data_IF_228682368704
#
_entry.id   IF_228682368704
#
_cell.length_a   1.000
_cell.length_b   1.000
_cell.length_c   1.000
_cell.angle_alpha   90.00
_cell.angle_beta   90.00
_cell.angle_gamma   90.00
#
_symmetry.space_group_name_H-M   'P 1'
#
loop_
_entity.id
_entity.type
_entity.pdbx_description
1 polymer ?
#
# COMPACT_ATOMS: atom_id res chain seq x y z
N UNK A 1 22.33 17.26 14.36
CA UNK A 1 21.24 16.50 13.91
C UNK A 1 19.85 16.42 12.86
N UNK A 2 19.93 16.00 12.02
CA UNK A 2 18.68 16.31 11.03
C UNK A 2 17.67 15.84 11.66
N UNK A 3 16.26 17.35 11.23
CA UNK A 3 15.17 16.84 12.10
C UNK A 3 14.32 15.36 11.55
N UNK A 4 13.50 14.80 11.98
CA UNK A 4 12.70 13.79 11.08
C UNK A 4 11.68 14.67 10.91
N UNK A 5 11.51 14.78 9.51
CA UNK A 5 10.81 14.88 8.36
C UNK A 5 9.91 14.16 7.69
N UNK A 6 8.77 13.53 7.58
CA UNK A 6 7.94 12.77 7.49
C UNK A 6 7.16 13.49 5.80
N UNK A 7 7.24 12.63 4.56
CA UNK A 7 6.24 12.49 3.37
C UNK A 7 5.20 11.58 3.15
N UNK A 8 4.42 11.88 3.01
CA UNK A 8 3.27 11.07 2.76
C UNK A 8 3.38 10.81 1.07
N UNK A 9 4.36 9.71 0.86
CA UNK A 9 4.86 9.88 -0.75
C UNK A 9 3.23 9.07 -1.81
N UNK A 10 1.95 9.34 -1.77
CA UNK A 10 1.41 8.99 -2.59
C UNK A 10 0.12 9.53 -2.33
N UNK A 11 -1.05 9.35 -3.45
CA UNK A 11 -2.33 10.52 -3.71
C UNK A 11 -3.43 9.45 -4.09
N UNK A 12 -4.54 9.49 -3.52
CA UNK A 12 -5.53 9.19 -3.49
C UNK A 12 -5.72 9.19 -5.28
N UNK A 13 -5.74 10.07 -6.06
CA UNK A 13 -5.88 10.07 -7.77
C UNK A 13 -4.86 10.35 -8.29
N UNK A 14 -3.52 8.90 -7.69
CA UNK A 14 -2.49 9.11 -8.38
C UNK A 14 -2.82 7.81 -9.96
N UNK A 15 -2.41 8.59 -11.16
CA UNK A 15 -2.67 7.57 -11.81
C UNK A 15 -2.10 5.89 -11.37
N UNK A 16 -2.83 4.93 -12.69
CA UNK A 16 -2.53 3.74 -12.66
C UNK A 16 -1.13 3.69 -13.41
N UNK A 17 -0.92 2.45 -13.99
CA UNK A 17 0.22 1.99 -14.76
C UNK A 17 2.02 1.89 -14.17
N UNK A 18 1.84 1.34 -12.73
CA UNK A 18 2.73 1.47 -12.06
C UNK A 18 4.07 2.31 -11.82
N UNK A 19 3.49 3.21 -11.93
CA UNK A 19 4.88 4.54 -12.51
C UNK A 19 5.27 5.03 -10.61
N UNK A 20 5.03 4.40 -9.72
CA UNK A 20 5.17 5.10 -8.52
C UNK A 20 6.22 4.62 -7.99
N UNK A 21 6.48 3.29 -8.13
CA UNK A 21 7.85 3.20 -7.54
C UNK A 21 8.97 3.55 -8.36
N UNK A 22 9.16 3.36 -9.97
CA UNK A 22 10.14 3.99 -10.80
C UNK A 22 10.30 5.59 -10.35
N UNK A 23 9.06 6.36 -10.40
CA UNK A 23 9.48 7.65 -9.69
C UNK A 23 9.80 7.86 -9.09
N UNK A 24 9.71 7.17 -7.44
CA UNK A 24 10.39 7.60 -5.93
C UNK A 24 11.40 6.92 -5.97
N UNK A 25 12.27 5.90 -7.20
CA UNK A 25 13.06 5.51 -6.85
C UNK A 25 14.37 6.70 -7.66
N UNK A 26 13.75 7.22 -9.26
CA UNK A 26 14.20 8.76 -9.41
C UNK A 26 14.47 9.91 -8.46
N UNK A 27 13.63 10.47 -7.75
CA UNK A 27 13.41 10.89 -6.70
C UNK A 27 14.37 10.91 -5.84
N UNK A 28 14.95 9.93 -5.43
CA UNK A 28 15.03 9.47 -4.22
C UNK A 28 16.45 10.12 -3.75
N UNK A 29 17.08 11.27 -4.33
CA UNK A 29 18.18 12.56 -3.92
C UNK A 29 17.58 13.40 -3.62
N UNK A 30 16.96 13.97 -4.27
CA UNK A 30 15.94 15.16 -4.61
C UNK A 30 15.44 15.37 -2.85
N UNK A 31 14.87 14.47 -2.74
CA UNK A 31 13.90 14.18 -1.29
C UNK A 31 15.04 14.69 -0.39
N UNK A 32 15.89 14.06 0.11
CA UNK A 32 16.68 14.32 0.79
C UNK A 32 17.49 15.81 1.07
N UNK A 33 17.41 16.33 -0.60
CA UNK A 33 18.63 17.87 -0.39
C UNK A 33 17.28 18.56 -0.21
N UNK A 34 16.02 18.59 -0.09
CA UNK A 34 14.73 19.45 0.15
C UNK A 34 14.49 18.96 2.35
N UNK A 35 15.06 18.05 2.49
CA UNK A 35 15.09 17.70 3.74
C UNK A 35 14.24 16.81 4.20
N UNK A 36 13.60 15.67 3.50
CA UNK A 36 12.59 14.96 3.63
C UNK A 36 13.86 13.94 4.03
N UNK A 37 13.29 13.23 5.05
CA UNK A 37 14.26 11.83 5.58
C UNK A 37 13.56 10.63 6.02
N UNK A 38 11.94 11.11 5.86
CA UNK A 38 11.22 9.12 6.11
C UNK A 38 10.32 9.74 5.02
N UNK A 39 9.90 8.44 4.53
CA UNK A 39 8.53 8.33 3.37
C UNK A 39 7.82 7.79 3.73
N UNK A 40 6.36 7.80 3.77
CA UNK A 40 5.39 6.71 4.06
C UNK A 40 4.89 6.25 2.46
N UNK A 41 4.93 5.33 2.84
CA UNK A 41 4.57 4.57 0.92
C UNK A 41 2.47 3.72 1.19
N UNK A 42 2.42 3.85 -0.23
CA UNK A 42 0.76 3.58 0.14
C UNK A 42 1.03 1.52 0.33
N UNK A 43 0.01 1.36 0.81
CA UNK A 43 -0.27 -0.39 0.81
C UNK A 43 0.17 -0.95 -0.31
N UNK A 44 1.33 -1.69 -0.48
CA UNK A 44 1.96 -2.28 -1.42
C UNK A 44 1.57 -3.59 -2.41
N UNK A 45 0.38 -4.53 -0.74
CA UNK A 45 -0.14 -5.50 -1.02
C UNK A 45 -1.36 -5.43 -2.40
N UNK A 46 -1.80 -6.59 -2.90
CA UNK A 46 -2.63 -7.07 -3.97
C UNK A 46 -4.11 -6.43 -3.45
N UNK A 47 -4.58 -5.32 -3.80
CA UNK A 47 -6.33 -5.22 -3.88
C UNK A 47 -7.02 -5.99 -4.32
N UNK A 48 -8.29 -5.98 -3.57
CA UNK A 48 -9.51 -6.59 -4.37
C UNK A 48 -9.76 -6.15 -5.48
N UNK A 49 -9.32 -5.07 -6.26
CA UNK A 49 -9.33 -4.44 -7.26
C UNK A 49 -8.22 -4.20 -8.16
N UNK A 50 -7.38 -5.18 -8.29
CA UNK A 50 -5.81 -5.47 -8.72
C UNK A 50 -5.51 -4.03 -8.94
N UNK A 51 -4.67 -3.96 -10.24
CA UNK A 51 -3.81 -2.89 -10.51
C UNK A 51 -4.46 -1.63 -10.89
N UNK A 52 -6.07 -1.27 -10.25
CA UNK A 52 -6.97 0.21 -10.11
C UNK A 52 -7.42 0.37 -8.36
N UNK A 53 -6.56 -0.56 -7.61
CA UNK A 53 -6.67 -0.41 -6.04
C UNK A 53 -5.62 0.40 -5.74
N UNK A 54 -6.70 1.44 -4.55
CA UNK A 54 -5.22 2.70 -3.70
C UNK A 54 -4.79 1.79 -2.64
N UNK A 55 -4.93 0.01 -2.34
CA UNK A 55 -4.40 -0.51 -1.54
C UNK A 55 -5.07 -0.37 -0.28
N UNK A 56 -6.70 0.05 0.40
CA UNK A 56 -6.66 0.04 1.43
C UNK A 56 -8.14 -1.55 1.24
N UNK A 57 -8.52 -1.75 0.25
CA UNK A 57 -9.65 -3.10 -0.28
C UNK A 57 -8.26 -4.29 -0.16
N UNK A 58 -7.42 -4.51 0.88
CA UNK A 58 -6.33 -5.35 0.63
C UNK A 58 -7.34 -6.55 0.65
N UNK A 59 -6.63 -8.00 -0.58
CA UNK A 59 -6.87 -8.89 -0.89
C UNK A 59 -5.75 -9.50 -0.19
N UNK A 60 -4.60 -9.87 -0.54
CA UNK A 60 -3.23 -10.60 -0.37
C UNK A 60 -2.04 -9.98 0.09
N UNK A 61 -2.11 -10.36 1.49
CA UNK A 61 -1.40 -9.70 2.69
C UNK A 61 0.11 -9.72 2.15
N UNK A 62 0.60 -10.88 1.11
CA UNK A 62 1.60 -11.11 0.56
C UNK A 62 2.30 -10.93 -0.60
N UNK A 63 0.94 -10.87 -1.57
CA UNK A 63 1.35 -10.21 -2.76
C UNK A 63 1.33 -9.03 -2.95
N UNK A 64 3.31 -8.42 -2.97
CA UNK A 64 3.52 -7.30 -3.21
C UNK A 64 3.63 -6.87 -4.53
N UNK A 65 2.42 -7.52 -5.58
CA UNK A 65 2.38 -7.29 -6.79
C UNK A 65 3.54 -8.10 -7.59
N UNK A 66 3.65 -9.37 -7.06
CA UNK A 66 4.24 -10.67 -7.66
C UNK A 66 3.43 -11.66 -8.27
N UNK A 67 2.29 -12.28 -8.24
CA UNK A 67 1.61 -12.99 -8.77
C UNK A 67 0.35 -12.63 -9.43
N UNK A 68 0.29 -13.33 -10.50
CA UNK A 68 -1.21 -12.92 -11.41
C UNK A 68 -2.63 -13.34 -10.42
N UNK A 69 -3.05 -12.15 -9.54
CA UNK A 69 -4.37 -12.07 -8.82
C UNK A 69 -5.14 -10.79 -9.02
N UNK A 70 -6.32 -11.31 -8.67
CA UNK A 70 -7.08 -10.10 -9.41
C UNK A 70 -7.49 -9.16 -10.30
N UNK A 71 -6.65 -10.21 -11.69
CA UNK A 71 -6.47 -9.33 -13.01
C UNK A 71 -5.47 -9.16 -13.21
N UNK A 72 -4.43 -9.11 -12.55
CA UNK A 72 -2.88 -8.27 -12.68
C UNK A 72 -1.65 -8.76 -12.00
N UNK A 73 -0.50 -8.68 -12.53
CA UNK A 73 0.51 -9.14 -11.61
C UNK A 73 1.11 -7.61 -10.53
N UNK A 74 0.94 -6.57 -11.50
CA UNK A 74 1.52 -5.59 -10.62
C UNK A 74 0.64 -4.75 -9.74
N UNK A 75 0.59 -4.30 -8.77
CA UNK A 75 -0.44 -3.34 -8.00
C UNK A 75 -0.42 -2.20 -8.86
N UNK A 76 -1.28 -0.88 -8.53
CA UNK A 76 -1.91 -0.09 -9.07
C UNK A 76 -0.48 1.19 -9.13
N UNK A 77 1.39 0.91 -8.21
CA UNK A 77 2.06 1.10 -8.30
C UNK A 77 3.24 1.07 -8.64
N UNK A 78 3.38 -0.36 -8.88
CA UNK A 78 4.38 -1.11 -9.98
C UNK A 78 4.31 -2.54 -8.87
N UNK A 79 5.35 -3.14 -9.69
CA UNK A 79 5.51 -4.81 -9.19
C UNK A 79 6.36 -5.01 -7.71
N UNK A 80 6.75 -6.10 -7.66
CA UNK A 80 7.77 -6.24 -6.43
C UNK A 80 9.22 -5.91 -6.67
N UNK A 81 9.36 -5.90 -7.88
CA UNK A 81 10.79 -5.61 -8.27
C UNK A 81 11.22 -3.95 -8.12
N UNK A 82 10.00 -3.24 -8.78
CA UNK A 82 10.16 -2.14 -9.09
C UNK A 82 10.09 -1.39 -7.18
N UNK A 83 9.40 -1.98 -6.32
CA UNK A 83 9.10 -1.79 -5.22
C UNK A 83 10.62 -1.58 -4.20
N UNK A 84 11.10 -2.47 -4.05
CA UNK A 84 12.21 -3.24 -3.69
C UNK A 84 13.74 -2.40 -4.20
N UNK A 85 13.44 -1.88 -5.66
CA UNK A 85 14.60 -1.04 -6.34
C UNK A 85 14.35 0.43 -5.54
N UNK A 86 12.88 0.92 -5.17
CA UNK A 86 13.01 2.05 -4.97
C UNK A 86 13.47 2.22 -3.49
N UNK A 87 12.98 1.43 -2.38
CA UNK A 87 13.27 1.13 -1.52
C UNK A 87 15.24 1.64 -1.07
N UNK A 88 15.63 0.78 -2.43
CA UNK A 88 17.44 0.52 -2.27
C UNK A 88 17.76 1.78 -2.82
N UNK A 89 17.04 2.57 -3.29
CA UNK A 89 17.17 3.91 -3.66
C UNK A 89 16.97 5.36 -2.73
N UNK A 90 16.05 5.08 -1.98
CA UNK A 90 15.87 5.78 -0.66
C UNK A 90 16.64 5.48 0.62
N UNK A 91 17.22 4.04 0.73
CA UNK A 91 18.42 3.66 2.04
C UNK A 91 19.10 4.35 1.42
N UNK A 92 19.69 4.16 0.13
CA UNK A 92 21.42 5.00 -0.27
C UNK A 92 21.30 6.04 -0.05
N UNK A 93 19.85 7.08 0.04
CA UNK A 93 19.58 8.62 0.25
C UNK A 93 19.30 8.92 1.64
N UNK A 94 19.60 7.81 2.44
CA UNK A 94 19.17 7.88 4.14
C UNK A 94 18.08 8.30 4.71
N UNK A 95 16.65 7.65 3.59
CA UNK A 95 15.66 7.86 3.84
C UNK A 95 15.03 6.94 4.50
N UNK A 96 14.41 6.72 5.82
CA UNK A 96 13.48 5.38 5.96
C UNK A 96 12.32 5.42 5.30
N UNK A 97 12.06 4.08 5.49
CA UNK A 97 10.85 3.86 4.34
C UNK A 97 9.43 3.30 5.32
N UNK A 98 8.48 3.91 5.29
CA UNK A 98 7.24 3.30 5.88
C UNK A 98 6.42 2.94 5.25
N UNK A 99 5.95 1.31 4.99
CA UNK A 99 5.05 0.70 5.15
C UNK A 99 3.23 0.84 5.51
N UNK A 100 2.27 1.21 4.58
CA UNK A 100 1.39 0.97 5.28
C UNK A 100 0.45 -0.23 5.32
N UNK A 101 0.29 -0.64 6.78
CA UNK A 101 0.08 -1.77 7.10
C UNK A 101 -1.97 -2.21 7.44
N UNK A 102 -2.57 -2.18 6.48
CA UNK A 102 -3.82 -2.79 6.73
C UNK A 102 -4.46 -4.32 7.09
N UNK A 103 -4.97 -4.36 8.29
CA UNK A 103 -5.19 -5.43 9.13
C UNK A 103 -6.48 -5.37 9.40
N UNK A 104 -7.35 -4.38 9.33
CA UNK A 104 -8.60 -4.23 9.65
C UNK A 104 -9.92 -5.08 9.09
N UNK A 105 -9.27 -5.41 7.60
CA UNK A 105 -10.28 -6.00 7.29
C UNK A 105 -9.55 -7.07 5.72
N UNK A 106 -10.18 -8.02 5.52
CA UNK A 106 -10.11 -8.18 3.56
C UNK A 106 -10.87 -7.82 3.04
N UNK A 107 -10.94 -7.87 1.78
CA UNK A 107 -11.66 -7.57 0.39
C UNK A 107 -11.45 -8.50 -0.55
N UNK A 108 -12.51 -9.21 -1.59
CA UNK A 108 -12.67 -9.18 -2.45
C UNK A 108 -12.36 -11.18 -2.13
N UNK A 109 -12.94 -11.63 -1.09
CA UNK A 109 -12.64 -12.95 -0.83
C UNK A 109 -13.37 -13.98 -2.28
N UNK A 110 -12.16 -14.82 -2.09
CA UNK A 110 -12.82 -15.85 -3.69
C UNK A 110 -13.62 -16.95 -3.81
N UNK A 111 -14.26 -17.53 -2.59
CA UNK A 111 -15.58 -18.06 -2.58
C UNK A 111 -16.42 -17.70 -1.45
N UNK A 112 -17.66 -17.59 -1.70
CA UNK A 112 -18.84 -17.50 0.10
C UNK A 112 -18.69 -18.95 0.67
N UNK A 113 -19.00 -17.92 2.26
CA UNK A 113 -19.17 -19.65 3.35
C UNK A 113 -20.81 -19.33 3.86
N UNK A 114 -21.05 -20.04 4.14
CA UNK A 114 -22.36 -20.36 4.70
C UNK A 114 -22.20 -19.57 6.46
N UNK A 115 -22.60 -18.82 6.83
CA UNK A 115 -22.62 -18.26 8.44
C UNK A 115 -23.70 -18.01 8.80
N UNK A 116 -24.14 -18.41 9.91
CA UNK A 116 -24.56 -18.11 10.98
C UNK A 116 -24.69 -16.66 11.44
N UNK A 117 -25.58 -15.43 11.22
CA UNK A 117 -25.27 -14.07 11.28
C UNK A 117 -26.27 -13.39 12.56
N UNK A 118 -25.86 -12.41 13.34
CA UNK A 118 -26.87 -11.85 13.92
C UNK A 118 -26.75 -10.09 13.41
N UNK A 119 -27.57 -9.31 13.07
CA UNK A 119 -27.52 -7.57 12.63
C UNK A 119 -27.25 -7.23 14.24
N UNK A 120 -26.09 -6.29 13.83
CA UNK A 120 -25.62 -5.09 14.98
C UNK A 120 -25.81 -3.90 14.38
N UNK A 121 -26.20 -2.81 15.45
CA UNK A 121 -25.95 -1.54 15.42
C UNK A 121 -24.43 -0.86 14.90
N UNK A 122 -24.28 -0.52 13.70
CA UNK A 122 -22.88 -0.34 13.92
C UNK A 122 -22.55 1.46 14.92
N UNK A 123 -23.37 1.81 15.79
CA UNK A 123 -22.38 2.77 16.59
C UNK A 123 -22.59 2.41 17.92
N UNK A 124 -23.57 0.99 18.38
CA UNK A 124 -23.63 0.18 19.63
C UNK A 124 -23.92 -1.24 19.35
N UNK A 125 -22.38 -1.93 19.08
CA UNK A 125 -21.78 -3.28 19.02
C UNK A 125 -22.00 -3.95 20.40
N UNK A 126 -22.42 -3.04 21.38
CA UNK A 126 -22.75 -4.34 22.44
C UNK A 126 -24.40 -5.07 22.31
N UNK A 127 -23.88 -6.33 22.68
CA UNK A 127 -25.16 -7.29 22.72
C UNK A 127 -26.49 -6.43 24.22
N UNK A 128 -27.28 -6.12 23.81
CA UNK A 128 -28.20 -6.11 24.52
C UNK A 128 -28.68 -7.88 25.27
N UNK A 129 -28.61 -7.71 26.40
CA UNK A 129 -29.07 -8.41 27.55
C UNK A 129 -30.28 -8.70 27.47
#
# INVERSE_FOLDING_TARGET
MKNPTLLQYFHWYYPDGGKLWPELAERADELNDIGINMVWLPPACKGASGGYSVGYDTYDLFDLGEFDQKGTVATKYGDKRQLLAAIDALKKNNIAVLLDVVVNHKMGADEKERIRVQRVNQDDRTPNR
#
